data_IF_548419571503
#
_entry.id   IF_548419571503
#
_cell.length_a   1.000
_cell.length_b   1.000
_cell.length_c   1.000
_cell.angle_alpha   90.00
_cell.angle_beta   90.00
_cell.angle_gamma   90.00
#
_symmetry.space_group_name_H-M   'P 1'
#
loop_
_entity.id
_entity.type
_entity.pdbx_description
1 polymer ?
#
# COMPACT_ATOMS: atom_id res chain seq x y z
N UNK A 1 -22.65 18.76 1.48
CA UNK A 1 -24.30 18.76 0.46
C UNK A 1 -24.51 20.34 0.67
N UNK A 2 -25.74 20.03 1.80
CA UNK A 2 -26.51 20.92 2.10
C UNK A 2 -26.58 22.13 2.51
N UNK A 3 -25.01 22.65 3.09
CA UNK A 3 -24.69 24.15 3.35
C UNK A 3 -24.33 24.43 1.83
N UNK A 4 -23.62 24.12 0.91
CA UNK A 4 -23.22 24.68 -0.37
C UNK A 4 -24.51 25.01 -1.18
N UNK A 5 -25.49 23.95 -1.06
CA UNK A 5 -26.61 24.07 -1.94
C UNK A 5 -27.68 25.51 -1.70
N UNK A 6 -27.96 25.50 0.09
CA UNK A 6 -28.34 26.55 0.99
C UNK A 6 -27.17 28.14 0.31
N UNK A 7 -26.21 27.69 -0.02
CA UNK A 7 -25.49 29.15 -0.49
C UNK A 7 -25.42 29.60 -2.03
N UNK A 8 -25.25 28.47 -2.65
CA UNK A 8 -25.25 28.47 -4.28
C UNK A 8 -27.19 29.29 -4.25
N UNK A 9 -28.16 28.57 -3.80
CA UNK A 9 -29.70 28.87 -3.79
C UNK A 9 -29.61 30.74 -3.31
N UNK A 10 -28.80 31.05 -2.23
CA UNK A 10 -28.65 32.17 -2.02
C UNK A 10 -27.90 33.40 -2.87
N UNK A 11 -27.22 32.75 -3.42
CA UNK A 11 -26.32 33.66 -4.41
C UNK A 11 -26.90 33.77 -5.65
N UNK A 12 -27.83 33.02 -6.11
CA UNK A 12 -28.85 33.09 -7.35
C UNK A 12 -30.38 33.84 -6.69
N UNK A 13 -30.80 33.76 -5.87
CA UNK A 13 -31.65 35.18 -5.23
C UNK A 13 -31.07 36.24 -5.31
N UNK A 14 -29.81 36.64 -4.57
CA UNK A 14 -29.38 37.63 -4.62
C UNK A 14 -28.79 38.47 -5.94
N UNK A 15 -28.82 37.60 -6.96
CA UNK A 15 -28.03 37.93 -8.52
C UNK A 15 -26.87 38.93 -8.14
N UNK A 16 -25.68 38.04 -7.13
CA UNK A 16 -24.76 38.54 -6.65
C UNK A 16 -23.66 37.82 -7.59
N UNK A 17 -23.01 38.11 -8.71
CA UNK A 17 -22.08 37.86 -9.88
C UNK A 17 -20.47 37.74 -8.30
N UNK A 18 -20.63 38.39 -7.55
CA UNK A 18 -19.65 38.45 -6.46
C UNK A 18 -19.50 37.28 -5.53
N UNK A 19 -21.03 36.89 -5.46
CA UNK A 19 -20.99 35.71 -4.41
C UNK A 19 -20.82 34.52 -5.32
N UNK A 20 -21.18 34.39 -6.33
CA UNK A 20 -21.33 33.47 -7.57
C UNK A 20 -19.98 33.38 -8.04
N UNK A 21 -18.91 34.24 -7.90
CA UNK A 21 -17.73 33.62 -8.18
C UNK A 21 -16.82 33.28 -7.02
N UNK A 22 -17.19 33.95 -5.27
CA UNK A 22 -16.63 33.12 -4.44
C UNK A 22 -16.58 31.82 -4.47
N UNK A 23 -18.47 31.33 -4.44
CA UNK A 23 -19.09 30.15 -4.66
C UNK A 23 -17.72 29.26 -5.30
N UNK A 24 -17.55 29.67 -6.51
CA UNK A 24 -16.44 28.79 -7.61
C UNK A 24 -15.07 28.79 -7.05
N UNK A 25 -14.92 29.63 -6.45
CA UNK A 25 -13.21 29.39 -6.45
C UNK A 25 -12.97 28.62 -4.97
N UNK A 26 -14.39 28.54 -4.00
CA UNK A 26 -14.11 27.80 -2.83
C UNK A 26 -14.46 26.34 -3.46
N UNK A 27 -15.15 25.92 -4.36
CA UNK A 27 -15.42 24.55 -4.85
C UNK A 27 -14.34 24.25 -5.68
N UNK A 28 -13.49 24.78 -6.64
CA UNK A 28 -12.05 24.43 -7.02
C UNK A 28 -11.48 24.58 -5.85
N UNK A 29 -10.95 25.03 -4.95
CA UNK A 29 -9.83 25.02 -3.77
C UNK A 29 -10.74 23.60 -3.06
N UNK A 30 -12.04 23.47 -2.92
CA UNK A 30 -12.48 21.78 -2.14
C UNK A 30 -11.78 20.54 -3.24
N UNK A 31 -12.27 20.65 -4.36
CA UNK A 31 -12.03 19.78 -5.57
C UNK A 31 -10.22 19.28 -5.41
N UNK A 32 -9.08 20.82 -5.56
CA UNK A 32 -7.88 20.31 -5.65
C UNK A 32 -7.44 19.76 -4.23
N UNK A 33 -8.00 20.03 -3.37
CA UNK A 33 -7.64 19.09 -2.31
C UNK A 33 -7.80 17.65 -1.86
N UNK A 34 -9.06 17.57 -2.69
CA UNK A 34 -9.42 16.03 -2.64
C UNK A 34 -8.85 15.35 -3.55
N UNK A 35 -8.21 16.18 -4.79
CA UNK A 35 -7.32 15.62 -5.93
C UNK A 35 -6.15 15.60 -5.68
N UNK A 36 -5.32 16.30 -4.39
CA UNK A 36 -4.16 16.19 -3.15
C UNK A 36 -4.47 14.81 -3.15
N UNK A 37 -5.36 14.46 -1.95
CA UNK A 37 -5.62 13.08 -1.25
C UNK A 37 -5.81 11.81 -1.98
N UNK A 38 -6.25 12.08 -3.55
CA UNK A 38 -6.43 10.95 -4.14
C UNK A 38 -5.23 10.45 -4.54
N UNK A 39 -4.40 11.84 -4.77
CA UNK A 39 -2.75 11.24 -5.35
C UNK A 39 -2.00 10.50 -4.10
N UNK A 40 -2.26 11.25 -3.16
CA UNK A 40 -1.40 10.64 -1.89
C UNK A 40 -1.79 8.91 -1.24
N UNK A 41 -3.56 9.08 -1.40
CA UNK A 41 -4.05 7.98 -1.25
C UNK A 41 -2.86 6.78 -2.55
N UNK A 42 -3.14 6.97 -3.60
CA UNK A 42 -2.86 6.26 -4.75
C UNK A 42 -0.71 6.02 -4.29
N UNK A 43 -0.13 6.74 -3.99
CA UNK A 43 1.25 6.87 -3.85
C UNK A 43 1.39 5.44 -2.78
N UNK A 44 0.48 5.77 -1.44
CA UNK A 44 0.59 4.70 -0.32
C UNK A 44 0.06 3.53 -0.94
N UNK A 45 -0.66 3.09 -1.60
CA UNK A 45 -1.58 1.76 -2.05
C UNK A 45 -0.35 1.58 -3.03
N UNK A 46 0.84 2.36 -3.91
CA UNK A 46 1.36 1.80 -4.68
C UNK A 46 2.48 1.06 -3.61
N UNK A 47 3.16 1.98 -2.89
CA UNK A 47 4.24 1.49 -1.92
C UNK A 47 4.14 0.38 -1.23
N UNK A 48 2.90 0.06 -0.71
CA UNK A 48 2.16 -1.03 -0.03
C UNK A 48 2.25 -2.07 -0.86
N UNK A 49 2.08 -1.91 -2.15
CA UNK A 49 1.40 -3.32 -3.25
C UNK A 49 3.31 -3.96 -3.63
N UNK A 50 4.22 -2.61 -3.70
CA UNK A 50 5.60 -3.15 -3.29
C UNK A 50 6.27 -3.83 -2.63
N UNK A 51 6.15 -3.29 -0.89
CA UNK A 51 6.41 -3.72 0.32
C UNK A 51 5.54 -5.08 0.00
N UNK A 52 4.29 -5.54 -0.28
CA UNK A 52 3.63 -6.53 -0.05
C UNK A 52 4.81 -7.34 -1.12
N UNK A 53 4.95 -7.27 -2.18
CA UNK A 53 5.74 -8.42 -3.45
C UNK A 53 6.98 -8.41 -2.80
N UNK A 54 7.96 -7.26 -2.15
CA UNK A 54 9.48 -7.90 -1.55
C UNK A 54 9.08 -8.55 0.14
N UNK A 55 8.26 -8.62 0.67
CA UNK A 55 8.19 -9.12 1.46
C UNK A 55 7.65 -10.96 1.21
N UNK A 56 6.53 -10.90 -0.03
CA UNK A 56 6.49 -12.23 -0.56
C UNK A 56 7.81 -13.07 -1.21
N UNK A 57 8.95 -12.21 -1.39
CA UNK A 57 10.09 -12.55 -2.22
C UNK A 57 10.43 -13.25 -1.16
N UNK A 58 11.45 -12.51 -0.29
CA UNK A 58 11.92 -12.35 1.46
C UNK A 58 11.56 -14.14 1.83
N UNK A 59 9.86 -14.15 1.95
CA UNK A 59 9.54 -15.43 2.27
C UNK A 59 9.50 -16.70 1.75
N UNK A 60 9.74 -16.68 0.37
CA UNK A 60 10.31 -17.61 -0.35
C UNK A 60 11.35 -18.09 -0.59
N UNK A 61 12.76 -17.40 -0.52
CA UNK A 61 13.98 -17.05 -0.68
C UNK A 61 13.98 -18.14 1.35
N UNK A 62 12.93 -17.88 2.18
CA UNK A 62 13.36 -18.30 3.43
C UNK A 62 13.16 -19.45 3.40
N UNK A 63 12.16 -20.13 2.61
CA UNK A 63 11.70 -21.25 2.43
C UNK A 63 12.50 -21.89 1.94
N UNK A 64 13.56 -21.76 1.03
CA UNK A 64 14.10 -22.46 -0.36
C UNK A 64 15.48 -22.48 0.94
N UNK A 65 16.09 -21.55 2.00
CA UNK A 65 16.72 -21.23 2.57
C UNK A 65 16.54 -22.69 3.91
N UNK A 66 15.76 -22.82 4.70
CA UNK A 66 15.06 -23.74 5.41
C UNK A 66 15.13 -25.29 4.74
N UNK A 67 14.40 -25.04 3.45
CA UNK A 67 14.65 -26.76 2.87
C UNK A 67 16.24 -27.21 2.88
N UNK A 68 16.98 -26.33 2.25
CA UNK A 68 18.63 -26.40 2.04
C UNK A 68 19.61 -26.79 3.34
N UNK A 69 18.92 -26.02 4.47
CA UNK A 69 19.10 -26.36 5.53
C UNK A 69 19.00 -27.81 6.04
N UNK A 70 17.35 -28.44 6.21
CA UNK A 70 17.39 -29.52 6.38
C UNK A 70 17.93 -30.48 5.27
N UNK A 71 18.25 -30.78 4.82
CA UNK A 71 18.58 -31.52 3.28
C UNK A 71 20.23 -31.97 3.60
N UNK A 72 20.78 -30.50 4.18
CA UNK A 72 22.41 -30.69 5.09
C UNK A 72 22.22 -31.16 5.75
N UNK A 73 21.23 -31.45 6.58
CA UNK A 73 21.48 -32.23 8.16
C UNK A 73 21.03 -33.35 8.13
N UNK A 74 20.29 -33.69 7.26
CA UNK A 74 20.05 -35.21 6.76
C UNK A 74 20.92 -35.69 6.40
N UNK A 75 21.97 -35.19 5.01
CA UNK A 75 23.44 -35.65 5.09
C UNK A 75 24.09 -35.99 5.91
N UNK A 76 24.26 -34.77 6.98
CA UNK A 76 25.22 -34.69 8.12
C UNK A 76 24.83 -36.28 8.62
N UNK A 77 23.69 -36.53 9.20
CA UNK A 77 23.12 -37.53 9.95
C UNK A 77 23.66 -38.40 9.16
N UNK A 78 23.48 -38.51 8.21
CA UNK A 78 23.58 -39.93 7.65
C UNK A 78 25.20 -40.40 7.31
N UNK A 79 25.70 -39.45 7.20
CA UNK A 79 27.48 -39.51 7.31
C UNK A 79 28.05 -40.24 8.42
N UNK A 80 27.08 -39.58 9.78
CA UNK A 80 27.98 -40.34 11.04
C UNK A 80 27.41 -41.58 11.19
N UNK A 81 26.07 -41.75 10.67
CA UNK A 81 25.63 -43.31 10.86
C UNK A 81 26.54 -44.41 10.22
N UNK A 82 26.73 -43.67 9.01
CA UNK A 82 28.07 -44.47 7.97
C UNK A 82 29.36 -45.12 8.55
N UNK A 83 30.23 -43.57 9.51
CA UNK A 83 31.01 -43.85 10.20
C UNK A 83 30.98 -44.99 11.38
N UNK A 84 29.70 -45.29 12.03
CA UNK A 84 29.39 -45.91 13.00
C UNK A 84 29.08 -47.64 12.52
N UNK A 85 29.46 -47.65 11.20
CA UNK A 85 29.35 -48.82 10.44
C UNK A 85 30.53 -49.63 9.92
N UNK A 86 31.49 -48.70 9.64
CA UNK A 86 33.15 -48.86 9.08
C UNK A 86 33.52 -49.82 10.64
N UNK A 87 34.05 -50.76 10.39
CA UNK A 87 34.30 -51.95 11.36
C UNK A 87 35.94 -51.15 11.08
N UNK A 88 36.29 -50.68 12.71
CA UNK A 88 37.78 -50.27 13.05
C UNK A 88 38.96 -51.09 12.41
#
# INVERSE_FOLDING_TARGET
MGRLELFDELAKACGSTALERQLDLYLERSISKDKGLESDIRKVCLNLADSIKETEAIAKECDVMKETELSQREKDLFGEKLKGWLPF
#
